data_IF_675596157922
#
_entry.id   IF_675596157922
#
_cell.length_a   1.000
_cell.length_b   1.000
_cell.length_c   1.000
_cell.angle_alpha   90.00
_cell.angle_beta   90.00
_cell.angle_gamma   90.00
#
_symmetry.space_group_name_H-M   'P 1'
#
loop_
_entity.id
_entity.type
_entity.pdbx_description
1 polymer ?
#
# COMPACT_ATOMS: atom_id res chain seq x y z
N UNK A 1 -1.68 47.64 -3.33
CA UNK A 1 -1.41 46.63 -2.47
C UNK A 1 -3.05 46.71 -1.81
N UNK A 2 -3.34 45.15 -2.21
CA UNK A 2 -4.72 44.56 -1.68
C UNK A 2 -4.58 43.61 -0.77
N UNK A 3 -4.15 43.62 0.78
CA UNK A 3 -3.34 42.42 1.05
C UNK A 3 -4.14 41.43 1.56
N UNK A 4 -5.59 41.08 1.58
CA UNK A 4 -6.29 39.90 2.49
C UNK A 4 -6.67 39.43 0.79
N UNK A 5 -7.24 39.82 -0.04
CA UNK A 5 -8.05 38.22 -0.69
C UNK A 5 -7.20 37.59 -1.72
N UNK A 6 -6.00 37.80 -1.59
CA UNK A 6 -5.12 36.77 -2.23
C UNK A 6 -4.55 35.96 -1.36
N UNK A 7 -4.79 35.96 -0.19
CA UNK A 7 -4.24 34.83 1.16
C UNK A 7 -4.97 34.17 0.87
N UNK A 8 -6.48 34.51 1.25
CA UNK A 8 -7.61 33.59 1.34
C UNK A 8 -7.88 32.48 0.17
N UNK A 9 -8.30 33.30 -0.95
CA UNK A 9 -8.02 32.61 -1.75
C UNK A 9 -6.79 31.50 -2.54
N UNK A 10 -5.60 31.82 -2.15
CA UNK A 10 -4.37 31.06 -2.32
C UNK A 10 -5.07 29.53 -1.54
N UNK A 11 -4.79 29.93 -0.10
CA UNK A 11 -5.17 28.78 1.15
C UNK A 11 -6.26 28.10 0.69
N UNK A 12 -7.58 28.32 -0.03
CA UNK A 12 -8.56 28.22 -0.75
C UNK A 12 -8.18 26.90 -1.47
N UNK A 13 -7.62 27.39 -2.36
CA UNK A 13 -7.33 26.59 -3.58
C UNK A 13 -6.31 25.79 -3.11
N UNK A 14 -5.07 25.81 -2.29
CA UNK A 14 -4.45 25.11 -1.61
C UNK A 14 -5.19 24.04 -1.08
N UNK A 15 -5.49 24.44 0.03
CA UNK A 15 -6.69 23.15 0.74
C UNK A 15 -7.97 22.61 -0.45
N UNK A 16 -8.28 23.46 -1.25
CA UNK A 16 -9.40 22.35 -2.13
C UNK A 16 -7.95 21.46 -3.22
N UNK A 17 -6.70 21.70 -2.97
CA UNK A 17 -6.35 20.63 -3.79
C UNK A 17 -5.56 19.37 -3.49
N UNK A 18 -5.45 20.53 -2.00
CA UNK A 18 -5.09 18.90 -1.28
C UNK A 18 -5.87 17.85 -0.15
N UNK A 19 -7.16 18.30 -0.73
CA UNK A 19 -8.37 17.80 -0.06
C UNK A 19 -8.95 16.84 -1.61
N UNK A 20 -8.54 17.28 -2.52
CA UNK A 20 -8.87 17.12 -3.55
C UNK A 20 -8.09 15.76 -4.27
N UNK A 21 -6.99 15.73 -3.78
CA UNK A 21 -5.89 14.24 -3.61
C UNK A 21 -5.92 13.51 -2.78
N UNK A 22 -6.41 13.95 -1.53
CA UNK A 22 -6.14 13.01 -0.42
C UNK A 22 -7.67 12.34 -0.42
N UNK A 23 -8.71 12.76 -1.21
CA UNK A 23 -10.26 11.98 -1.17
C UNK A 23 -10.27 11.17 -2.45
N UNK A 24 -9.28 11.57 -3.58
CA UNK A 24 -8.86 10.84 -4.70
C UNK A 24 -8.17 9.55 -4.42
N UNK A 25 -7.09 9.60 -3.31
CA UNK A 25 -6.84 8.74 -3.23
C UNK A 25 -7.76 7.44 -2.05
N UNK A 26 -8.70 8.06 -1.41
CA UNK A 26 -9.02 7.66 -0.51
C UNK A 26 -9.91 6.54 -1.47
N UNK A 27 -11.09 6.84 -2.17
CA UNK A 27 -12.00 6.79 -3.56
C UNK A 27 -11.40 5.55 -3.95
N UNK A 28 -9.82 5.83 -4.59
CA UNK A 28 -9.05 4.66 -5.53
C UNK A 28 -9.14 3.50 -4.70
N UNK A 29 -8.33 4.09 -3.45
CA UNK A 29 -7.60 2.76 -2.61
C UNK A 29 -9.12 2.11 -1.80
N UNK A 30 -9.70 2.16 -1.04
CA UNK A 30 -10.55 1.84 -0.22
C UNK A 30 -10.38 2.11 1.19
N UNK A 31 -8.85 2.36 1.37
CA UNK A 31 -8.37 2.59 2.65
C UNK A 31 -7.86 3.56 3.46
N UNK A 32 -8.09 4.38 4.90
CA UNK A 32 -7.12 5.50 5.55
C UNK A 32 -6.35 5.13 6.64
N UNK A 33 -4.92 5.76 6.93
CA UNK A 33 -4.52 6.65 5.29
C UNK A 33 -4.21 5.76 4.41
N UNK A 34 -4.40 6.55 2.94
CA UNK A 34 -4.51 5.46 2.08
C UNK A 34 -2.78 5.24 1.21
N UNK A 35 -1.64 5.88 2.23
CA UNK A 35 -0.79 6.22 1.94
C UNK A 35 0.06 5.99 3.08
N UNK A 36 1.67 4.80 3.10
CA UNK A 36 2.12 4.86 4.10
C UNK A 36 3.68 4.72 4.07
N UNK A 37 4.66 4.58 4.73
CA UNK A 37 5.94 4.93 4.67
C UNK A 37 6.38 3.71 5.14
N UNK A 38 7.13 2.56 4.52
CA UNK A 38 8.15 1.58 4.42
C UNK A 38 9.35 1.84 5.95
N UNK A 39 9.59 1.63 6.72
CA UNK A 39 10.31 1.75 7.74
C UNK A 39 10.96 0.98 7.89
N UNK A 40 11.12 -0.61 7.58
CA UNK A 40 11.86 -1.27 7.59
C UNK A 40 12.58 -2.19 6.07
N UNK A 41 13.67 -2.73 6.68
CA UNK A 41 14.02 -3.51 5.29
C UNK A 41 13.79 -4.98 5.21
N UNK A 42 12.81 -5.11 5.93
CA UNK A 42 12.64 -6.99 6.14
C UNK A 42 11.98 -7.35 4.43
N UNK A 43 11.27 -6.85 3.58
CA UNK A 43 11.11 -6.95 2.64
C UNK A 43 12.03 -6.14 1.38
N UNK A 44 13.60 -6.47 1.83
CA UNK A 44 14.17 -5.92 0.58
C UNK A 44 15.17 -7.23 0.30
N UNK A 45 14.66 -7.22 -1.14
CA UNK A 45 15.40 -8.48 -2.02
C UNK A 45 17.04 -8.47 -1.48
N UNK A 46 17.70 -7.48 -1.94
CA UNK A 46 19.31 -7.05 -2.19
C UNK A 46 19.79 -5.96 -0.94
N UNK A 47 20.77 -5.95 -0.77
CA UNK A 47 21.36 -4.94 0.19
C UNK A 47 21.72 -3.52 -0.62
N UNK A 48 21.31 -3.61 -1.84
CA UNK A 48 21.44 -2.35 -2.29
C UNK A 48 20.00 -1.82 -2.89
N UNK A 49 18.82 -2.84 -2.48
CA UNK A 49 18.26 -2.41 -2.98
C UNK A 49 17.29 -3.15 -4.62
N UNK A 50 16.45 -3.42 -5.42
CA UNK A 50 15.90 -3.60 -5.93
C UNK A 50 14.25 -3.08 -6.68
N UNK A 51 14.20 -2.96 -8.06
CA UNK A 51 13.84 -2.68 -9.04
C UNK A 51 12.11 -3.80 -8.79
N UNK A 52 11.18 -3.21 -8.12
CA UNK A 52 9.83 -4.00 -7.71
C UNK A 52 10.22 -4.67 -6.50
N UNK A 53 11.22 -4.78 -6.07
CA UNK A 53 11.10 -5.03 -4.18
C UNK A 53 10.50 -3.45 -3.60
N UNK A 54 9.77 -3.94 -2.13
CA UNK A 54 9.65 -2.81 -1.56
C UNK A 54 10.87 -2.39 -0.68
N UNK A 55 11.17 -1.38 -0.78
CA UNK A 55 12.57 -0.84 0.12
C UNK A 55 12.35 0.25 1.17
N UNK A 56 13.32 0.84 2.40
CA UNK A 56 12.77 1.23 2.92
C UNK A 56 12.87 2.78 2.17
N UNK A 57 11.68 3.60 3.15
CA UNK A 57 11.81 4.65 2.73
C UNK A 57 10.86 5.14 1.27
N UNK A 58 10.13 4.20 0.71
CA UNK A 58 8.95 3.89 0.01
C UNK A 58 7.89 4.27 0.50
N UNK A 59 6.87 5.25 -0.09
CA UNK A 59 5.72 5.28 -0.16
C UNK A 59 4.70 4.23 -0.56
N UNK A 60 4.18 3.48 0.07
CA UNK A 60 2.68 2.22 -0.48
C UNK A 60 1.74 3.41 -0.24
N UNK A 61 0.50 2.54 -0.96
CA UNK A 61 -0.69 2.60 -1.42
C UNK A 61 -1.03 1.69 -0.79
N UNK A 62 -2.30 1.62 0.68
CA UNK A 62 -2.39 0.76 0.94
C UNK A 62 -3.90 0.29 0.08
N UNK A 63 -4.23 -0.34 -0.55
CA UNK A 63 -5.69 -1.08 -0.86
C UNK A 63 -6.50 -2.05 0.31
N UNK A 64 -7.65 -0.98 0.21
CA UNK A 64 -8.62 -2.32 0.95
C UNK A 64 -8.78 -3.60 0.66
N UNK A 65 -8.30 -4.82 1.93
CA UNK A 65 -8.77 -5.93 0.97
C UNK A 65 -10.07 -6.60 0.78
N UNK A 66 -11.26 -5.84 0.60
CA UNK A 66 -12.82 -5.69 0.17
C UNK A 66 -12.44 -5.51 -1.26
N UNK A 67 -11.80 -4.55 -1.36
CA UNK A 67 -11.66 -4.18 -3.00
C UNK A 67 -10.67 -5.21 -4.40
N UNK A 68 -9.76 -6.45 -3.59
CA UNK A 68 -8.89 -6.92 -4.39
C UNK A 68 -9.28 -7.98 -3.72
N UNK A 69 -8.49 -9.16 -4.79
CA UNK A 69 -8.56 -10.35 -4.34
C UNK A 69 -6.94 -10.63 -4.57
N UNK A 70 -6.89 -11.27 -3.10
CA UNK A 70 -5.75 -11.51 -2.58
C UNK A 70 -4.80 -12.76 -3.18
N UNK A 71 -4.08 -12.75 -3.65
CA UNK A 71 -3.55 -14.18 -4.45
C UNK A 71 -2.05 -14.26 -3.62
N UNK A 72 -2.46 -15.74 -2.88
CA UNK A 72 -1.43 -16.24 -2.13
C UNK A 72 -0.42 -16.81 -2.60
N UNK A 73 1.18 -16.72 -1.97
CA UNK A 73 2.56 -17.33 -2.51
C UNK A 73 2.71 -18.90 -3.42
N UNK A 74 1.21 -19.78 -2.40
CA UNK A 74 1.05 -21.10 -2.65
C UNK A 74 0.31 -20.74 -4.40
N UNK A 75 -1.01 -20.54 -4.25
CA UNK A 75 -1.94 -19.72 -4.96
C UNK A 75 -1.05 -19.89 -6.53
N UNK A 76 0.12 -18.71 -6.38
CA UNK A 76 0.61 -18.37 -7.79
C UNK A 76 1.94 -19.22 -8.17
N UNK A 77 2.30 -20.04 -6.53
CA UNK A 77 2.98 -20.85 -7.33
C UNK A 77 2.79 -22.66 -7.75
N UNK A 78 1.83 -22.64 -7.57
CA UNK A 78 1.16 -24.63 -7.69
C UNK A 78 0.50 -24.74 -9.42
N UNK A 79 1.14 -25.38 -10.08
CA UNK A 79 0.63 -25.71 -11.09
C UNK A 79 -0.08 -26.05 -11.72
N UNK A 80 -1.55 -25.54 -12.44
CA UNK A 80 -2.68 -25.86 -12.09
C UNK A 80 -3.81 -24.98 -11.71
N UNK A 81 -3.10 -23.95 -11.06
CA UNK A 81 -3.69 -23.21 -10.25
C UNK A 81 -3.76 -21.88 -11.18
N UNK A 82 -5.31 -21.35 -11.10
CA UNK A 82 -5.85 -20.33 -12.05
C UNK A 82 -4.74 -19.17 -11.69
N UNK A 83 -4.35 -18.55 -10.84
CA UNK A 83 -3.57 -17.63 -10.39
C UNK A 83 -1.49 -18.04 -10.60
N UNK A 84 -1.31 -19.40 -11.31
CA UNK A 84 -0.27 -19.88 -11.28
C UNK A 84 0.39 -18.89 -12.26
N UNK A 85 1.88 -17.91 -11.23
CA UNK A 85 2.67 -17.38 -12.29
C UNK A 85 2.56 -15.93 -12.06
N UNK A 86 1.24 -15.33 -11.07
CA UNK A 86 1.09 -14.23 -10.54
C UNK A 86 2.25 -13.69 -10.04
N UNK A 87 3.19 -12.51 -10.08
CA UNK A 87 3.99 -11.90 -9.20
C UNK A 87 3.35 -10.48 -8.74
N UNK A 88 4.35 -10.45 -7.74
CA UNK A 88 3.90 -9.11 -6.86
C UNK A 88 4.79 -8.92 -6.36
N UNK A 89 5.47 -7.40 -6.15
CA UNK A 89 6.49 -6.74 -5.97
C UNK A 89 7.65 -8.08 -6.24
N UNK A 90 7.91 -8.31 -7.26
CA UNK A 90 9.43 -9.01 -7.36
C UNK A 90 8.91 -10.06 -6.82
N UNK A 91 8.40 -11.13 -6.23
CA UNK A 91 8.24 -12.78 -6.60
C UNK A 91 6.55 -12.97 -6.61
N UNK A 92 6.22 -14.28 -6.22
CA UNK A 92 4.85 -14.86 -6.54
C UNK A 92 3.86 -14.46 -5.56
N UNK A 93 2.68 -14.41 -5.68
CA UNK A 93 1.94 -14.03 -4.91
C UNK A 93 1.63 -12.54 -4.14
N UNK A 94 0.78 -12.16 -3.14
CA UNK A 94 0.53 -10.66 -2.70
C UNK A 94 1.16 -9.91 -1.59
N UNK A 95 1.41 -9.08 -1.49
CA UNK A 95 2.17 -8.32 0.16
C UNK A 95 1.06 -7.85 1.04
N UNK A 96 0.39 -8.05 1.92
CA UNK A 96 -0.27 -7.59 3.09
C UNK A 96 -0.04 -7.01 3.79
N UNK A 97 -0.39 -6.03 4.38
CA UNK A 97 -0.59 -5.43 5.81
C UNK A 97 -1.31 -5.49 6.93
N UNK A 98 -0.62 -5.57 8.12
CA UNK A 98 -1.67 -6.25 9.11
C UNK A 98 -1.12 -5.26 10.24
N UNK A 99 -2.42 -5.52 11.76
CA UNK A 99 -2.04 -5.36 12.68
C UNK A 99 -1.72 -6.38 13.63
N UNK A 100 0.01 -6.26 14.51
CA UNK A 100 0.20 -7.80 15.18
C UNK A 100 -0.76 -7.87 16.83
N UNK A 101 -1.19 -8.90 16.44
CA UNK A 101 -1.82 -8.84 17.76
C UNK A 101 -3.14 -7.98 17.67
N UNK A 102 -3.94 -7.79 17.14
CA UNK A 102 -5.06 -6.81 17.46
C UNK A 102 -4.41 -4.97 17.82
N UNK A 103 -3.49 -5.02 18.08
CA UNK A 103 -2.59 -3.92 18.48
C UNK A 103 -2.32 -2.58 17.79
N UNK A 104 -2.80 -1.86 18.31
CA UNK A 104 -2.30 -0.63 17.91
C UNK A 104 -0.87 0.26 17.42
N UNK A 105 0.14 -1.05 17.36
CA UNK A 105 1.39 -1.46 17.22
C UNK A 105 1.59 -0.75 15.89
N UNK A 106 2.68 -0.82 15.16
CA UNK A 106 3.55 -0.12 13.67
C UNK A 106 3.13 -1.25 13.30
N UNK A 107 2.18 -1.59 12.27
CA UNK A 107 1.51 -2.27 11.51
C UNK A 107 2.90 -2.89 10.38
N UNK A 108 2.64 -4.24 10.44
CA UNK A 108 3.65 -5.18 9.32
C UNK A 108 3.10 -5.69 8.46
N UNK A 109 4.20 -5.24 7.33
CA UNK A 109 4.24 -5.76 6.06
C UNK A 109 4.58 -6.96 5.33
N UNK A 110 4.08 -8.11 5.02
CA UNK A 110 4.50 -9.15 4.58
C UNK A 110 3.84 -9.90 3.15
N UNK A 111 4.51 -10.50 2.91
CA UNK A 111 4.12 -11.37 1.87
C UNK A 111 2.87 -12.62 2.54
N UNK A 112 1.90 -13.18 1.63
CA UNK A 112 0.57 -13.91 2.10
C UNK A 112 1.19 -15.05 1.67
N UNK A 113 1.22 -16.16 2.59
CA UNK A 113 2.09 -17.51 2.26
C UNK A 113 0.71 -18.20 1.88
N UNK A 114 -0.24 -18.55 2.65
CA UNK A 114 -1.21 -19.35 2.66
C UNK A 114 -2.49 -18.98 3.32
N UNK A 115 -3.72 -18.84 2.81
CA UNK A 115 -5.23 -19.02 2.72
C UNK A 115 -5.53 -20.16 4.17
N UNK A 116 -5.56 -19.80 5.59
CA UNK A 116 -6.10 -20.96 6.30
C UNK A 116 -7.72 -21.04 6.10
N UNK A 117 -8.79 -22.15 5.44
CA UNK A 117 -9.84 -22.21 5.68
C UNK A 117 -10.92 -22.64 7.26
N UNK A 118 -11.80 -22.26 7.66
CA UNK A 118 -11.93 -22.70 9.00
C UNK A 118 -13.19 -23.21 8.91
#
# INVERSE_FOLDING_TARGET
MAPGFSWTREAMLAGGLVVLILSSMWVATGSFPPMVVVESGSMMHTEEGSVGAIDPGDLVLVMNPDRVEIVTFVEATEEGNENFGYETHGMAGDVIIYQKNGGSDTPVIHRALLKAVA
#
